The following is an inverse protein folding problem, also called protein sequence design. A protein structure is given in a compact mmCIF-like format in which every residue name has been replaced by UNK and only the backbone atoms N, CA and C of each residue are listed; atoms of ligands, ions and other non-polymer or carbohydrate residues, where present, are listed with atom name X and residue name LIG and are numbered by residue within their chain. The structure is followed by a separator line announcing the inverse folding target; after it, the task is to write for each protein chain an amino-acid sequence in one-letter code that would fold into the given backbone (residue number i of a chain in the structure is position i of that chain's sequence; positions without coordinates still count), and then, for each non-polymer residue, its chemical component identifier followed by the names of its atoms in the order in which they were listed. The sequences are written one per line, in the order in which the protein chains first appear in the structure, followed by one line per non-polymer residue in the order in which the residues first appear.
data_IF_802469284427
#
_entry.id   IF_802469284427
#
_cell.length_a   1.000
_cell.length_b   1.000
_cell.length_c   1.000
_cell.angle_alpha   90.00
_cell.angle_beta   90.00
_cell.angle_gamma   90.00
#
_symmetry.space_group_name_H-M   'P 1'
#
loop_
_entity.id
_entity.type
_entity.pdbx_description
1 polymer ?
#
# COMPACT_ATOMS: atom_id res chain seq x y z
N UNK A 1 -4.84 15.15 31.50
CA UNK A 1 -3.73 15.84 30.47
C UNK A 1 -3.73 17.10 30.16
N UNK A 2 -3.10 17.81 30.21
CA UNK A 2 -3.14 19.30 29.34
C UNK A 2 -2.79 18.84 28.28
N UNK A 3 -3.45 19.31 26.72
CA UNK A 3 -3.09 18.99 25.73
C UNK A 3 -1.99 19.77 25.28
N UNK A 4 -1.11 19.10 24.36
CA UNK A 4 0.12 20.23 24.27
C UNK A 4 0.19 20.82 23.59
N UNK A 5 -0.67 21.31 22.48
CA UNK A 5 -0.85 22.67 22.33
C UNK A 5 -1.01 23.98 22.99
N UNK A 6 -1.44 23.46 24.00
CA UNK A 6 -1.72 24.82 25.18
C UNK A 6 -0.20 25.09 26.11
N UNK A 7 0.63 24.12 25.58
CA UNK A 7 1.98 24.08 26.18
C UNK A 7 2.62 24.84 24.99
N UNK A 8 2.63 24.44 23.64
CA UNK A 8 3.84 24.51 22.72
C UNK A 8 2.68 25.61 22.01
N UNK A 9 1.64 25.87 21.72
CA UNK A 9 0.98 26.82 20.82
C UNK A 9 0.70 25.75 19.86
N UNK A 10 0.19 26.30 18.49
CA UNK A 10 0.28 26.09 16.88
C UNK A 10 0.42 26.72 15.87
N UNK A 11 0.64 26.35 14.81
CA UNK A 11 1.06 26.60 13.68
C UNK A 11 2.35 27.02 13.73
N UNK A 12 2.12 28.70 13.13
CA UNK A 12 3.96 28.88 12.75
C UNK A 12 4.04 30.07 13.76
N UNK A 13 3.17 29.91 14.88
CA UNK A 13 3.62 30.71 16.28
C UNK A 13 3.88 29.30 17.27
N UNK A 14 4.54 28.09 17.03
CA UNK A 14 4.33 27.03 18.08
C UNK A 14 5.89 26.95 18.11
N UNK A 15 6.04 27.00 19.58
CA UNK A 15 7.24 26.71 20.11
C UNK A 15 7.87 25.47 20.38
N UNK A 16 9.39 25.17 20.81
CA UNK A 16 9.84 24.21 20.93
C UNK A 16 9.67 23.84 22.52
N UNK A 17 9.50 22.53 22.87
CA UNK A 17 9.47 22.26 24.48
C UNK A 17 10.68 22.53 25.12
N UNK A 18 11.97 22.82 24.79
CA UNK A 18 12.83 23.30 25.05
C UNK A 18 12.98 25.32 25.70
N UNK A 19 11.71 25.69 25.22
CA UNK A 19 11.16 27.22 25.81
C UNK A 19 9.79 27.42 26.52
N UNK A 20 10.06 26.15 26.87
CA UNK A 20 8.41 26.28 27.65
C UNK A 20 9.04 26.21 29.09
N UNK A 21 8.25 26.97 29.79
CA UNK A 21 8.36 26.77 31.69
C UNK A 21 8.76 25.96 32.28
N UNK A 22 10.05 25.81 32.70
CA UNK A 22 10.16 23.55 33.67
C UNK A 22 8.95 23.71 34.22
N UNK A 23 8.26 24.47 34.84
CA UNK A 23 6.92 23.96 35.55
C UNK A 23 6.13 23.55 35.03
N UNK A 24 5.69 24.28 34.30
CA UNK A 24 4.45 23.92 33.05
C UNK A 24 5.01 22.35 32.27
N UNK A 25 6.29 22.44 31.81
CA UNK A 25 6.72 21.13 31.26
C UNK A 25 7.17 19.99 31.81
N UNK A 26 7.39 19.83 33.31
CA UNK A 26 6.99 19.11 34.61
C UNK A 26 6.15 18.34 34.29
N UNK A 27 4.72 19.12 34.56
CA UNK A 27 3.18 19.00 34.91
C UNK A 27 2.96 18.19 33.83
N UNK A 28 3.02 18.80 32.38
CA UNK A 28 3.23 18.15 31.30
C UNK A 28 3.58 16.80 31.36
N UNK A 29 4.98 16.49 31.11
CA UNK A 29 5.16 15.04 31.03
C UNK A 29 5.52 14.28 32.28
N UNK A 30 5.33 14.78 33.76
CA UNK A 30 4.86 14.05 34.37
C UNK A 30 3.58 13.33 34.76
N UNK A 31 2.75 14.23 33.98
CA UNK A 31 1.01 13.50 33.48
C UNK A 31 0.91 12.75 32.47
N UNK A 32 2.05 12.92 31.43
CA UNK A 32 2.00 12.12 30.30
C UNK A 32 2.63 10.45 31.10
N UNK A 33 3.39 10.31 31.92
CA UNK A 33 4.44 9.14 32.45
C UNK A 33 3.03 8.54 33.41
N UNK A 34 2.49 9.38 34.07
CA UNK A 34 1.89 8.71 34.87
C UNK A 34 0.65 8.14 34.60
N UNK A 35 0.12 8.91 33.77
CA UNK A 35 -1.09 8.44 32.79
C UNK A 35 -0.85 7.40 32.16
N UNK A 36 0.08 6.90 31.42
CA UNK A 36 0.58 5.81 30.62
C UNK A 36 0.68 4.70 31.33
N UNK A 37 1.27 4.64 32.72
CA UNK A 37 1.57 3.69 34.21
C UNK A 37 0.15 3.11 34.33
N UNK A 38 -0.34 4.22 34.54
CA UNK A 38 -2.38 3.96 34.85
C UNK A 38 -3.17 2.57 34.02
N UNK A 39 -2.55 3.10 32.51
CA UNK A 39 -3.31 2.81 31.45
C UNK A 39 -2.47 1.06 31.30
N UNK A 40 -1.45 1.01 31.53
CA UNK A 40 -0.98 -0.42 31.24
C UNK A 40 -1.54 -1.83 32.05
N UNK A 41 -1.86 -1.55 33.25
CA UNK A 41 -2.97 -2.68 33.57
C UNK A 41 -3.96 -3.11 32.83
N UNK A 42 -5.26 -1.85 33.27
CA UNK A 42 -6.42 -1.97 32.27
C UNK A 42 -6.27 -2.51 30.13
N UNK A 43 -5.05 -1.90 30.35
CA UNK A 43 -5.16 -2.41 28.67
C UNK A 43 -4.70 -3.80 28.59
N UNK A 44 -3.72 -4.23 29.14
CA UNK A 44 -3.66 -5.57 29.66
C UNK A 44 -4.21 -6.51 29.78
N UNK A 45 -4.90 -6.07 30.41
CA UNK A 45 -5.96 -6.73 30.96
C UNK A 45 -7.24 -7.07 29.56
N UNK A 46 -7.16 -6.11 28.85
CA UNK A 46 -7.84 -6.57 27.69
C UNK A 46 -7.65 -7.27 26.62
N UNK A 47 -5.74 -6.85 26.50
CA UNK A 47 -5.13 -7.62 25.34
C UNK A 47 -5.30 -8.93 25.77
N UNK A 48 -5.61 -9.84 27.48
CA UNK A 48 -5.89 -10.63 27.86
C UNK A 48 -6.96 -11.54 27.23
N UNK A 49 -7.70 -10.61 27.64
CA UNK A 49 -9.15 -11.17 27.54
C UNK A 49 -9.59 -11.51 26.42
N UNK A 50 -9.09 -10.47 25.19
CA UNK A 50 -8.96 -10.76 23.62
C UNK A 50 -8.13 -11.57 23.37
N UNK A 51 -7.27 -12.32 24.09
CA UNK A 51 -6.07 -13.44 23.46
C UNK A 51 -4.93 -12.84 22.51
N UNK A 52 -4.49 -11.58 22.93
CA UNK A 52 -3.56 -10.63 22.34
C UNK A 52 -2.40 -10.26 22.46
N UNK A 53 -1.91 -10.76 23.66
CA UNK A 53 -0.93 -10.75 24.64
C UNK A 53 0.09 -11.30 23.55
N UNK A 54 0.08 -12.71 22.87
CA UNK A 54 0.86 -12.97 21.68
C UNK A 54 1.55 -12.13 20.68
N UNK A 55 0.59 -11.92 20.34
CA UNK A 55 1.09 -10.73 19.23
C UNK A 55 1.40 -9.53 19.54
N UNK A 56 1.09 -8.78 20.49
CA UNK A 56 2.01 -7.71 21.10
C UNK A 56 2.97 -8.05 21.81
N UNK A 57 3.04 -9.25 22.38
CA UNK A 57 4.71 -9.23 22.72
C UNK A 57 5.93 -10.00 22.11
N UNK A 58 5.21 -10.68 20.47
CA UNK A 58 6.12 -11.34 19.99
C UNK A 58 6.37 -10.78 18.38
N UNK A 59 4.81 -9.76 18.41
CA UNK A 59 4.79 -8.95 16.66
C UNK A 59 5.34 -7.47 16.35
N UNK A 60 4.37 -6.68 17.74
CA UNK A 60 4.19 -5.52 17.75
C UNK A 60 5.23 -4.98 18.53
N UNK A 61 5.51 -5.49 19.50
CA UNK A 61 6.95 -4.87 20.74
C UNK A 61 8.13 -5.07 20.12
N UNK A 62 8.14 -6.25 19.60
CA UNK A 62 9.97 -6.75 19.06
C UNK A 62 9.99 -5.52 18.09
N UNK A 63 8.71 -5.25 17.11
CA UNK A 63 8.92 -4.52 15.60
C UNK A 63 9.71 -3.33 15.66
N UNK A 64 8.99 -2.52 17.40
CA UNK A 64 9.68 -0.75 17.25
C UNK A 64 10.34 -0.51 17.10
N UNK A 65 11.67 -1.43 17.88
CA UNK A 65 13.28 -0.98 17.52
C UNK A 65 13.29 -1.21 16.51
N UNK A 66 13.03 -2.07 15.76
CA UNK A 66 13.32 -1.95 14.03
C UNK A 66 13.11 -0.91 13.53
N UNK A 67 11.47 -0.40 13.63
CA UNK A 67 11.12 0.75 12.67
C UNK A 67 11.92 2.52 13.70
N UNK A 68 12.15 2.04 14.61
CA UNK A 68 13.30 3.50 15.08
C UNK A 68 14.36 2.90 14.29
N UNK A 69 15.07 2.16 13.35
CA UNK A 69 16.74 2.06 13.22
C UNK A 69 16.31 2.24 11.72
N UNK A 70 15.24 1.83 11.29
CA UNK A 70 14.72 2.12 10.05
C UNK A 70 14.51 3.93 9.62
N UNK A 71 13.55 4.31 10.30
CA UNK A 71 13.17 5.84 10.84
C UNK A 71 14.58 6.28 10.63
N UNK A 72 15.67 6.07 11.71
CA UNK A 72 17.19 6.94 12.05
C UNK A 72 18.38 6.41 10.65
N UNK A 73 17.89 6.03 10.11
CA UNK A 73 18.85 5.63 9.00
C UNK A 73 18.23 6.16 7.87
N UNK A 74 17.04 6.32 7.67
CA UNK A 74 16.15 7.17 6.22
C UNK A 74 16.68 6.72 4.93
N UNK A 75 16.29 7.04 4.09
CA UNK A 75 16.97 6.70 2.45
C UNK A 75 17.53 7.65 1.69
N UNK A 76 18.89 6.97 1.10
CA UNK A 76 19.27 8.65 0.92
C UNK A 76 18.61 8.53 -0.87
N UNK A 77 18.77 10.18 -1.10
CA UNK A 77 18.08 10.53 -2.17
C UNK A 77 19.56 11.31 -3.16
N UNK A 78 18.75 10.95 -4.59
CA UNK A 78 20.12 11.85 -5.80
C UNK A 78 19.14 13.11 -5.70
N UNK A 79 19.55 14.45 -5.18
CA UNK A 79 19.34 15.47 -5.03
C UNK A 79 19.00 15.93 -6.41
N UNK A 80 20.34 15.83 -7.07
CA UNK A 80 20.52 16.58 -8.30
C UNK A 80 20.16 15.68 -9.38
N UNK A 81 19.54 14.77 -9.26
CA UNK A 81 18.56 14.01 -10.72
C UNK A 81 17.25 14.87 -9.97
N UNK A 82 16.78 14.53 -8.43
CA UNK A 82 15.11 15.20 -8.57
C UNK A 82 15.38 16.73 -8.88
N UNK A 83 16.24 18.05 -9.05
CA UNK A 83 16.13 19.36 -9.70
C UNK A 83 16.43 19.37 -11.62
N UNK A 84 16.76 17.83 -11.48
CA UNK A 84 17.23 17.97 -12.89
C UNK A 84 15.54 17.67 -13.75
N UNK A 85 15.14 16.52 -12.73
CA UNK A 85 13.76 16.01 -13.24
C UNK A 85 12.47 16.95 -12.78
N UNK A 86 12.42 17.84 -12.15
CA UNK A 86 12.07 19.31 -11.60
C UNK A 86 11.96 19.81 -12.95
N UNK A 87 13.03 20.26 -13.43
CA UNK A 87 12.90 21.18 -14.28
C UNK A 87 12.18 21.10 -15.34
N UNK A 88 12.63 19.75 -15.68
CA UNK A 88 12.10 18.80 -17.26
C UNK A 88 10.37 18.68 -16.81
N UNK A 89 9.98 18.37 -15.71
CA UNK A 89 8.35 18.23 -15.57
C UNK A 89 7.91 19.54 -15.37
N UNK A 90 8.87 20.59 -14.89
CA UNK A 90 8.26 22.14 -14.95
C UNK A 90 8.02 22.59 -16.51
N UNK A 91 8.57 22.22 -17.44
CA UNK A 91 8.52 22.74 -18.89
C UNK A 91 7.38 21.62 -19.60
N UNK A 92 7.13 20.01 -19.48
CA UNK A 92 5.76 19.74 -19.37
C UNK A 92 4.74 19.93 -19.41
N UNK A 93 4.99 20.49 -17.75
CA UNK A 93 3.68 20.96 -17.46
C UNK A 93 3.24 22.02 -18.03
N UNK A 94 3.97 23.21 -18.63
CA UNK A 94 3.68 24.37 -18.91
C UNK A 94 3.50 24.06 -21.02
N UNK A 95 3.95 23.36 -21.27
CA UNK A 95 3.84 22.72 -22.82
C UNK A 95 1.82 22.43 -23.06
N UNK A 96 1.74 21.59 -21.97
CA UNK A 96 0.40 20.63 -21.36
C UNK A 96 -0.37 22.07 -21.59
N UNK A 97 -0.43 23.03 -20.27
CA UNK A 97 -0.93 23.81 -20.00
C UNK A 97 -1.58 24.64 -21.16
N UNK A 98 -0.32 24.66 -22.22
CA UNK A 98 -0.58 25.69 -23.07
C UNK A 98 -1.20 24.73 -24.26
N UNK A 99 -1.53 23.73 -24.54
CA UNK A 99 -2.15 22.83 -25.69
C UNK A 99 -3.15 22.46 -24.66
N UNK A 100 -3.84 22.88 -23.38
CA UNK A 100 -5.15 22.70 -22.97
C UNK A 100 -5.90 23.78 -23.19
N UNK A 101 -4.93 25.20 -22.96
CA UNK A 101 -5.65 26.66 -23.24
C UNK A 101 -6.02 26.49 -24.66
N UNK A 102 -4.97 26.25 -25.56
CA UNK A 102 -5.44 26.27 -27.36
C UNK A 102 -6.51 25.37 -27.60
N UNK A 103 -6.82 24.30 -27.18
CA UNK A 103 -8.04 23.46 -27.36
C UNK A 103 -8.99 23.92 -27.16
N UNK A 104 -9.35 25.22 -26.04
CA UNK A 104 -10.54 25.66 -25.45
C UNK A 104 -10.29 26.90 -26.22
N UNK A 105 -9.49 28.13 -26.06
CA UNK A 105 -9.56 29.21 -27.12
C UNK A 105 -9.19 30.44 -25.87
N UNK A 106 -8.96 29.99 -24.97
CA UNK A 106 -9.14 31.11 -23.57
C UNK A 106 -8.42 30.19 -22.25
N UNK A 107 -7.71 31.34 -21.48
CA UNK A 107 -7.13 30.44 -20.23
C UNK A 107 -8.44 30.63 -19.31
N UNK A 108 -8.24 29.48 -17.91
CA UNK A 108 -8.89 29.43 -17.04
C UNK A 108 -8.08 28.74 -15.92
N UNK A 109 -8.30 28.35 -14.87
CA UNK A 109 -7.86 27.67 -13.80
C UNK A 109 -7.77 26.11 -13.70
N UNK A 110 -6.89 25.47 -14.80
CA UNK A 110 -7.20 24.00 -14.87
C UNK A 110 -7.55 23.00 -13.41
N UNK A 111 -6.65 23.93 -12.06
CA UNK A 111 -6.83 22.81 -11.02
C UNK A 111 -8.02 23.63 -10.58
N UNK A 112 -8.66 24.02 -10.18
CA UNK A 112 -10.63 24.13 -10.01
C UNK A 112 -11.24 23.33 -10.57
N UNK A 113 -11.82 23.09 -9.87
CA UNK A 113 -13.00 21.51 -9.93
C UNK A 113 -14.33 22.39 -10.71
N UNK A 114 -14.45 23.22 -10.28
CA UNK A 114 -15.86 24.10 -10.57
C UNK A 114 -15.33 24.70 -12.30
N UNK A 115 -14.43 25.34 -12.31
CA UNK A 115 -13.81 26.22 -13.73
C UNK A 115 -13.56 25.28 -15.16
N UNK A 116 -12.84 24.09 -14.77
CA UNK A 116 -13.15 22.49 -15.76
C UNK A 116 -14.06 21.98 -15.69
N UNK A 117 -14.71 21.65 -14.78
CA UNK A 117 -16.04 21.05 -15.28
C UNK A 117 -17.02 22.24 -15.72
N UNK A 118 -17.65 22.91 -15.71
CA UNK A 118 -17.98 23.94 -16.57
C UNK A 118 -17.92 23.98 -17.98
N UNK A 119 -16.63 23.86 -17.86
CA UNK A 119 -15.58 23.44 -19.48
C UNK A 119 -15.94 22.77 -20.09
N UNK A 120 -15.43 21.45 -19.15
CA UNK A 120 -16.28 20.19 -19.89
C UNK A 120 -16.74 19.66 -20.48
N UNK A 121 -18.05 20.37 -19.89
CA UNK A 121 -19.33 19.74 -19.70
C UNK A 121 -20.55 20.86 -20.13
N UNK A 122 -19.92 21.89 -19.88
CA UNK A 122 -20.77 23.31 -19.82
C UNK A 122 -20.67 23.55 -21.71
N UNK A 123 -19.10 24.06 -21.34
CA UNK A 123 -18.68 24.81 -23.11
C UNK A 123 -18.19 23.78 -24.17
N UNK A 124 -17.66 22.60 -23.67
CA UNK A 124 -17.26 21.18 -24.85
C UNK A 124 -18.59 20.44 -24.65
N UNK A 125 -19.58 20.70 -24.08
CA UNK A 125 -20.89 20.07 -23.91
C UNK A 125 -20.47 18.04 -23.68
N UNK A 126 -19.21 17.77 -23.39
CA UNK A 126 -18.89 16.66 -23.31
C UNK A 126 -20.09 15.77 -22.01
N UNK A 127 -20.40 13.94 -22.86
CA UNK A 127 -20.88 13.34 -21.47
C UNK A 127 -21.00 13.95 -20.11
N UNK A 128 -21.65 13.99 -19.07
CA UNK A 128 -21.32 14.57 -18.08
C UNK A 128 -22.54 13.40 -17.09
N UNK A 129 -22.26 13.14 -15.44
CA UNK A 129 -23.34 13.07 -15.10
C UNK A 129 -23.75 13.94 -13.69
N UNK A 130 -24.54 13.91 -13.59
CA UNK A 130 -25.87 14.57 -12.59
C UNK A 130 -24.98 16.05 -12.11
N UNK A 131 -25.22 17.02 -12.65
CA UNK A 131 -24.85 18.57 -11.73
C UNK A 131 -25.36 18.35 -10.05
N UNK A 132 -23.82 18.40 -9.10
CA UNK A 132 -24.58 18.08 -7.77
C UNK A 132 -24.31 19.82 -6.53
N UNK A 133 -24.43 20.12 -5.76
CA UNK A 133 -24.54 21.90 -5.22
C UNK A 133 -22.87 21.73 -5.60
N UNK A 134 -21.77 21.48 -5.91
CA UNK A 134 -20.79 21.68 -5.32
C UNK A 134 -19.91 21.93 -7.39
N UNK A 135 -21.11 21.46 -8.09
CA UNK A 135 -20.50 21.37 -9.67
C UNK A 135 -20.67 19.99 -10.32
N UNK A 136 -19.68 19.86 -11.44
CA UNK A 136 -20.15 18.36 -11.98
C UNK A 136 -18.51 17.91 -11.35
N UNK A 137 -18.72 16.66 -11.42
CA UNK A 137 -17.73 16.16 -11.03
C UNK A 137 -16.59 15.92 -11.97
N UNK A 138 -15.36 16.03 -11.53
CA UNK A 138 -14.36 15.87 -12.74
C UNK A 138 -13.31 14.70 -11.95
N UNK A 139 -13.53 13.69 -11.17
CA UNK A 139 -12.89 12.62 -10.74
C UNK A 139 -12.26 12.33 -11.74
N UNK A 140 -11.01 11.26 -11.11
CA UNK A 140 -10.05 10.61 -12.18
C UNK A 140 -11.12 9.81 -13.12
N UNK A 141 -11.98 9.07 -12.66
CA UNK A 141 -12.89 7.81 -12.97
C UNK A 141 -13.52 8.79 -14.27
N UNK A 142 -14.82 10.02 -13.92
CA UNK A 142 -15.06 10.68 -14.97
C UNK A 142 -14.40 11.01 -16.04
N UNK A 143 -13.07 11.97 -15.73
CA UNK A 143 -12.11 12.14 -17.08
C UNK A 143 -11.58 10.70 -17.84
N UNK A 144 -11.20 9.97 -17.23
CA UNK A 144 -10.61 8.85 -17.63
C UNK A 144 -11.87 8.59 -19.09
N UNK A 145 -12.85 8.25 -18.30
CA UNK A 145 -14.06 7.72 -19.16
C UNK A 145 -14.25 8.36 -20.66
N UNK A 146 -13.93 9.83 -20.58
CA UNK A 146 -13.75 10.76 -21.72
C UNK A 146 -12.90 10.89 -22.65
N UNK A 147 -11.65 9.70 -22.56
CA UNK A 147 -10.47 9.92 -22.75
C UNK A 147 -10.78 9.53 -24.78
N UNK A 148 -9.91 10.50 -25.21
CA UNK A 148 -10.45 10.60 -26.78
C UNK A 148 -11.39 10.81 -27.38
N UNK A 149 -12.60 11.78 -26.31
CA UNK A 149 -13.45 12.64 -26.59
C UNK A 149 -13.21 13.93 -27.43
N UNK A 150 -12.28 14.35 -26.75
CA UNK A 150 -11.49 15.63 -26.96
C UNK A 150 -10.46 15.84 -26.76
N UNK A 151 -8.94 16.49 -27.16
CA UNK A 151 -8.13 16.43 -27.18
C UNK A 151 -7.57 17.25 -25.85
N UNK A 152 -8.14 17.91 -25.50
CA UNK A 152 -8.00 18.81 -23.68
C UNK A 152 -8.20 17.43 -22.81
N UNK A 153 -8.68 16.49 -23.00
CA UNK A 153 -9.27 15.57 -22.20
C UNK A 153 -8.02 15.02 -21.90
N UNK A 154 -7.26 14.22 -22.71
CA UNK A 154 -6.10 13.45 -22.97
C UNK A 154 -4.61 14.20 -22.51
N UNK A 155 -4.76 15.78 -22.99
CA UNK A 155 -3.58 16.43 -22.39
C UNK A 155 -4.08 16.70 -20.51
N UNK A 156 -5.13 17.13 -20.00
CA UNK A 156 -5.89 17.36 -18.87
C UNK A 156 -5.17 16.22 -18.11
N UNK A 157 -5.68 14.90 -18.56
CA UNK A 157 -4.79 13.64 -17.76
C UNK A 157 -3.74 13.55 -17.46
N UNK A 158 -2.89 13.96 -18.42
CA UNK A 158 -1.52 13.93 -18.74
C UNK A 158 -0.65 14.64 -17.33
N UNK A 159 -1.41 16.21 -17.45
CA UNK A 159 -1.10 17.05 -16.94
C UNK A 159 -1.08 17.33 -15.75
N UNK A 160 -2.49 16.46 -15.00
CA UNK A 160 -2.71 15.98 -13.74
C UNK A 160 -2.08 14.92 -13.09
N UNK A 161 -1.39 13.77 -13.73
CA UNK A 161 -0.28 12.92 -13.76
C UNK A 161 1.21 13.78 -13.26
N UNK A 162 1.42 14.80 -14.21
CA UNK A 162 2.71 15.06 -14.16
C UNK A 162 3.11 16.09 -12.93
N UNK A 163 1.70 16.90 -12.90
CA UNK A 163 1.25 17.86 -11.41
C UNK A 163 1.29 17.44 -10.18
N UNK A 164 1.28 15.90 -10.27
CA UNK A 164 0.93 15.52 -8.88
C UNK A 164 2.28 15.17 -9.05
N UNK A 165 2.98 14.20 -9.72
CA UNK A 165 4.30 13.80 -9.62
C UNK A 165 5.24 14.88 -9.18
N UNK A 166 5.39 15.83 -9.73
CA UNK A 166 5.84 16.97 -9.60
C UNK A 166 6.41 17.26 -7.79
N UNK A 167 4.53 17.95 -7.52
CA UNK A 167 4.61 18.63 -6.32
C UNK A 167 4.66 17.83 -5.51
N UNK A 168 3.65 16.02 -5.18
CA UNK A 168 4.00 15.30 -4.38
C UNK A 168 5.40 14.19 -4.45
N UNK A 169 5.95 14.18 -5.13
CA UNK A 169 7.39 13.35 -5.14
C UNK A 169 8.86 14.33 -5.48
N UNK A 170 8.70 15.38 -6.21
CA UNK A 170 9.76 15.56 -6.26
C UNK A 170 9.73 17.26 -5.46
N UNK A 171 9.41 17.83 -5.65
CA UNK A 171 9.13 19.41 -4.58
C UNK A 171 8.47 18.94 -2.85
N UNK A 172 7.88 17.47 -3.09
CA UNK A 172 7.72 16.92 -1.60
C UNK A 172 9.09 16.58 -0.86
N UNK A 173 9.99 15.38 -1.66
CA UNK A 173 10.87 15.19 -1.34
C UNK A 173 12.51 15.77 -1.11
N UNK A 174 12.26 16.62 -2.10
CA UNK A 174 13.39 17.50 -1.51
C UNK A 174 13.28 18.58 -0.38
N UNK A 175 11.78 18.89 -0.49
CA UNK A 175 11.29 20.21 0.85
C UNK A 175 11.80 19.25 2.30
N UNK A 176 11.84 17.91 2.23
CA UNK A 176 11.81 17.00 3.60
C UNK A 176 13.25 16.33 3.47
N UNK A 177 13.98 16.37 2.42
CA UNK A 177 15.40 15.84 2.36
C UNK A 177 16.41 16.86 3.61
N UNK A 178 16.44 15.63 4.53
CA UNK A 178 17.62 16.03 5.60
C UNK A 178 18.70 17.08 4.90
N UNK A 179 19.10 18.43 4.80
CA UNK A 179 20.61 19.46 4.55
C UNK A 179 21.37 18.67 4.68
N UNK A 180 22.06 17.99 6.20
CA UNK A 180 22.95 17.47 6.28
C UNK A 180 23.63 16.71 5.89
N UNK A 181 22.79 15.48 5.79
CA UNK A 181 22.92 13.98 5.77
C UNK A 181 22.48 13.43 3.85
N UNK A 182 21.35 14.29 3.42
CA UNK A 182 21.47 14.06 2.21
C UNK A 182 19.58 12.99 1.98
N UNK A 183 19.37 12.64 3.57
CA UNK A 183 18.44 11.66 3.31
C UNK A 183 16.95 11.79 3.80
N UNK A 184 16.07 10.96 3.53
CA UNK A 184 14.57 11.23 3.85
C UNK A 184 14.32 10.47 5.00
N UNK A 185 13.96 11.06 5.97
CA UNK A 185 13.04 9.81 6.80
C UNK A 185 11.78 9.93 7.06
N UNK A 186 11.23 8.98 6.46
CA UNK A 186 9.97 8.68 6.85
C UNK A 186 9.34 8.40 8.10
N UNK A 187 8.06 8.26 8.35
CA UNK A 187 7.73 7.87 9.78
C UNK A 187 6.75 6.60 9.24
N UNK A 188 6.72 5.67 10.13
CA UNK A 188 6.26 4.55 9.92
C UNK A 188 4.96 4.49 11.31
N UNK A 189 3.84 4.69 10.88
CA UNK A 189 2.97 4.51 11.58
C UNK A 189 2.33 2.59 12.04
N UNK A 190 2.57 2.30 12.86
CA UNK A 190 2.48 0.86 13.24
C UNK A 190 0.97 0.63 14.09
N UNK A 191 0.04 1.54 14.29
CA UNK A 191 -0.88 1.59 14.98
C UNK A 191 -2.33 2.26 14.09
N UNK A 192 -2.47 2.59 12.82
CA UNK A 192 -3.02 3.59 12.10
C UNK A 192 -3.80 2.59 11.27
N UNK A 193 -3.25 1.71 10.70
CA UNK A 193 -4.06 0.31 9.28
C UNK A 193 -4.94 -0.16 10.22
N UNK A 194 -6.45 -0.69 9.82
CA UNK A 194 -7.62 -1.73 10.89
C UNK A 194 -6.71 -3.24 10.65
N UNK A 195 -6.12 -2.89 9.60
CA UNK A 195 -5.35 -4.81 9.03
C UNK A 195 -4.49 -5.02 9.63
N UNK A 196 -3.59 -3.77 10.48
CA UNK A 196 -2.29 -4.09 10.66
C UNK A 196 -1.06 -4.08 10.18
N UNK A 197 -1.14 -3.47 9.04
CA UNK A 197 -0.15 -2.84 7.76
C UNK A 197 0.34 -1.54 8.65
N UNK A 198 1.72 -1.52 8.17
CA UNK A 198 2.30 -0.44 8.63
C UNK A 198 1.71 0.92 7.28
N UNK A 199 1.55 2.20 8.11
CA UNK A 199 1.54 2.99 6.91
C UNK A 199 2.99 4.14 7.09
N UNK A 200 3.18 4.66 6.13
CA UNK A 200 4.05 5.52 5.77
C UNK A 200 3.77 6.80 5.73
N UNK A 201 4.41 8.16 5.97
CA UNK A 201 4.03 9.82 6.01
C UNK A 201 4.93 10.53 6.13
N UNK A 202 5.44 11.70 5.68
CA UNK A 202 6.19 12.82 5.45
C UNK A 202 8.13 12.06 5.37
N UNK A 203 7.99 11.61 4.12
CA UNK A 203 6.97 11.65 2.75
C UNK A 203 6.25 9.76 2.86
N UNK A 204 5.11 9.65 2.31
CA UNK A 204 4.63 8.39 2.03
C UNK A 204 5.48 8.01 1.11
N UNK A 205 6.32 6.74 1.54
CA UNK A 205 7.68 6.26 0.88
C UNK A 205 6.47 5.11 0.23
N UNK A 206 5.37 4.41 0.80
CA UNK A 206 4.53 3.27 -0.24
C UNK A 206 4.17 3.51 -1.27
N UNK A 207 3.97 4.77 -1.62
CA UNK A 207 3.14 5.13 -2.68
C UNK A 207 4.04 5.78 -3.84
N UNK A 208 5.04 5.18 -3.97
CA UNK A 208 5.71 5.90 -5.05
C UNK A 208 5.20 5.14 -6.61
N UNK A 209 5.01 6.04 -7.38
CA UNK A 209 4.30 5.18 -8.60
C UNK A 209 5.68 4.54 -9.09
N UNK A 210 4.95 3.15 -9.46
CA UNK A 210 5.38 2.18 -10.42
C UNK A 210 4.81 2.03 -12.06
N UNK A 211 3.70 2.11 -12.52
CA UNK A 211 2.96 2.03 -13.24
C UNK A 211 2.96 2.71 -14.49
N UNK A 212 3.79 3.96 -14.77
CA UNK A 212 4.02 5.07 -15.57
C UNK A 212 5.58 5.20 -15.77
N UNK A 213 5.89 5.32 -17.10
CA UNK A 213 7.64 5.58 -17.60
C UNK A 213 7.82 6.86 -16.23
N UNK A 214 6.87 7.74 -16.60
CA UNK A 214 7.96 9.04 -15.80
C UNK A 214 7.47 8.89 -14.13
N UNK A 215 6.31 7.71 -13.93
CA UNK A 215 6.28 7.48 -12.60
C UNK A 215 7.56 6.77 -12.06
N UNK A 216 8.05 5.89 -12.76
CA UNK A 216 9.47 4.90 -12.57
C UNK A 216 10.29 6.01 -12.07
N UNK A 217 10.79 6.88 -13.08
CA UNK A 217 11.80 7.62 -13.34
C UNK A 217 12.49 8.35 -11.58
N UNK A 218 11.27 8.82 -10.82
CA UNK A 218 11.18 9.06 -9.51
C UNK A 218 12.23 7.71 -9.15
N UNK A 219 11.73 6.52 -9.29
CA UNK A 219 12.33 5.40 -8.79
C UNK A 219 14.40 5.70 -8.45
N UNK A 220 14.92 6.29 -9.82
CA UNK A 220 15.98 6.67 -9.89
C UNK A 220 16.49 7.23 -8.66
N UNK A 221 15.58 7.92 -8.24
CA UNK A 221 16.76 8.68 -7.12
C UNK A 221 16.64 8.41 -5.90
N UNK A 222 16.53 7.00 -5.77
CA UNK A 222 16.44 6.45 -4.46
C UNK A 222 17.47 5.72 -4.69
N UNK A 223 18.62 6.05 -4.01
CA UNK A 223 20.02 5.46 -4.22
C UNK A 223 20.17 4.78 -2.81
N UNK A 224 22.04 3.90 -2.98
CA UNK A 224 22.53 3.73 -1.85
C UNK A 224 23.45 5.00 -1.38
N UNK A 225 24.01 4.48 -0.59
CA UNK A 225 25.60 5.24 -0.19
C UNK A 225 26.33 5.01 -0.69
N UNK A 226 27.29 5.25 -1.01
CA UNK A 226 28.85 4.64 -1.50
C UNK A 226 29.01 3.86 -1.13
N UNK A 227 29.63 2.66 -1.60
CA UNK A 227 30.07 0.98 -1.19
C UNK A 227 29.15 0.41 -0.77
N UNK A 228 27.45 0.93 -1.09
CA UNK A 228 26.67 0.08 -0.82
C UNK A 228 25.81 0.05 -2.12
N UNK A 229 24.92 -1.10 -2.18
CA UNK A 229 23.49 -1.27 -3.23
C UNK A 229 22.57 -1.66 -2.64
N UNK A 230 21.29 -1.54 -3.07
CA UNK A 230 20.19 -1.69 -2.69
C UNK A 230 19.96 -3.31 -3.30
N UNK A 231 19.68 -3.65 -2.07
CA UNK A 231 18.75 -5.21 -2.70
C UNK A 231 17.26 -4.70 -1.67
N UNK A 232 16.40 -5.19 -2.80
CA UNK A 232 14.80 -5.25 -2.80
C UNK A 232 14.87 -7.21 -2.62
N UNK A 233 13.46 -7.15 -1.81
CA UNK A 233 12.50 -8.61 -1.78
C UNK A 233 11.44 -8.20 -1.45
N UNK A 234 10.52 -8.99 -2.20
CA UNK A 234 9.28 -8.86 -2.19
C UNK A 234 9.10 -10.14 -2.40
N UNK A 235 7.42 -10.15 -1.55
CA UNK A 235 6.95 -11.98 -1.50
C UNK A 235 5.96 -12.25 -2.81
N UNK A 236 6.23 -13.03 -3.36
CA UNK A 236 5.85 -13.53 -4.69
C UNK A 236 4.31 -13.70 -4.61
N UNK A 237 3.47 -13.48 -4.75
CA UNK A 237 1.80 -13.61 -4.42
C UNK A 237 1.19 -13.73 -3.18
N UNK A 238 1.62 -12.97 -2.50
CA UNK A 238 1.98 -13.68 -0.88
C UNK A 238 0.67 -14.00 -0.26
N UNK A 239 -0.15 -12.53 -0.67
CA UNK A 239 -1.99 -12.95 -0.11
C UNK A 239 -2.73 -13.99 -0.75
N UNK A 240 -2.20 -14.65 -1.83
CA UNK A 240 -2.84 -15.66 -2.34
C UNK A 240 -1.93 -16.71 -2.16
N UNK A 241 -0.64 -16.94 -1.55
CA UNK A 241 -0.46 -18.21 -0.84
C UNK A 241 -0.91 -17.81 0.70
N UNK A 242 -1.23 -16.86 1.11
CA UNK A 242 -2.21 -17.24 2.71
C UNK A 242 -3.34 -17.45 1.77
N UNK A 243 -3.98 -17.22 1.09
CA UNK A 243 -5.70 -17.61 0.85
C UNK A 243 -5.25 -19.41 0.70
N UNK A 244 -4.42 -19.81 -0.09
CA UNK A 244 -4.50 -21.17 -0.19
C UNK A 244 -4.44 -22.13 1.24
N UNK A 245 -3.50 -21.18 2.04
CA UNK A 245 -3.27 -22.03 3.35
C UNK A 245 -4.76 -21.99 4.08
N UNK A 246 -5.10 -20.83 4.30
CA UNK A 246 -6.09 -20.67 5.26
C UNK A 246 -7.66 -21.27 4.65
N UNK A 247 -7.57 -21.66 3.35
CA UNK A 247 -8.67 -22.30 3.02
C UNK A 247 -8.82 -23.77 2.55
N UNK A 248 -7.36 -24.19 2.52
CA UNK A 248 -6.84 -25.55 2.29
C UNK A 248 -7.45 -25.63 0.43
N UNK A 249 -7.52 -25.00 -0.05
CA UNK A 249 -8.14 -25.52 -1.44
C UNK A 249 -6.87 -26.02 -2.44
N UNK A 250 -7.36 -27.80 -2.68
CA UNK A 250 -6.27 -28.27 -3.47
C UNK A 250 -5.74 -27.57 -4.40
N UNK A 251 -6.75 -27.07 -5.41
CA UNK A 251 -6.21 -26.37 -6.57
C UNK A 251 -5.40 -25.31 -7.02
N UNK A 252 -5.30 -24.79 -5.37
CA UNK A 252 -4.16 -23.59 -4.97
C UNK A 252 -3.19 -24.35 -4.83
N UNK A 253 -3.32 -25.28 -3.65
CA UNK A 253 -1.96 -25.79 -3.06
C UNK A 253 -1.22 -26.43 -4.11
N UNK A 254 -1.58 -27.21 -4.79
CA UNK A 254 -1.32 -27.87 -6.50
C UNK A 254 -0.56 -26.91 -6.84
N UNK A 255 -1.15 -25.89 -7.24
CA UNK A 255 -0.49 -24.94 -8.55
C UNK A 255 0.34 -24.23 -7.66
N UNK A 256 0.63 -23.70 -6.66
CA UNK A 256 1.91 -23.15 -5.64
C UNK A 256 2.95 -23.93 -5.36
N UNK A 257 2.53 -25.83 -5.34
CA UNK A 257 3.36 -26.46 -4.92
C UNK A 257 4.19 -26.86 -6.73
N UNK A 258 3.31 -26.26 -7.71
CA UNK A 258 4.29 -27.24 -9.00
C UNK A 258 4.49 -25.77 -9.86
N UNK A 259 4.67 -24.79 -8.71
CA UNK A 259 5.02 -23.25 -9.25
C UNK A 259 4.37 -22.72 -10.86
N UNK A 260 3.43 -23.47 -10.52
CA UNK A 260 2.57 -22.59 -11.83
C UNK A 260 1.52 -21.19 -11.46
N UNK A 261 1.27 -20.91 -12.93
CA UNK A 261 0.70 -19.72 -12.90
C UNK A 261 -0.95 -19.84 -12.18
N UNK A 262 -1.24 -19.31 -11.00
CA UNK A 262 -2.54 -19.75 -10.70
C UNK A 262 -3.60 -18.29 -11.42
N UNK A 263 -3.10 -17.05 -11.79
CA UNK A 263 -3.92 -15.91 -12.94
C UNK A 263 -4.34 -17.09 -14.67
N UNK A 264 -3.20 -17.86 -14.71
CA UNK A 264 -3.58 -18.65 -16.19
C UNK A 264 -4.41 -20.04 -16.08
N UNK A 265 -4.21 -20.64 -15.23
CA UNK A 265 -5.57 -21.77 -14.73
C UNK A 265 -6.69 -20.98 -14.31
N UNK A 266 -6.62 -20.13 -13.64
CA UNK A 266 -7.97 -19.11 -13.47
C UNK A 266 -8.55 -18.52 -14.77
N UNK A 267 -7.68 -18.17 -15.53
CA UNK A 267 -8.32 -18.25 -16.98
C UNK A 267 -8.63 -19.02 -17.73
N UNK A 268 -7.75 -20.33 -17.39
CA UNK A 268 -8.02 -21.36 -18.42
C UNK A 268 -9.60 -22.10 -18.21
N UNK A 269 -10.04 -21.94 -16.80
CA UNK A 269 -11.24 -22.35 -16.25
C UNK A 269 -11.96 -21.34 -16.49
N UNK A 270 -12.18 -20.16 -16.75
CA UNK A 270 -13.16 -18.97 -16.79
C UNK A 270 -13.79 -19.03 -18.52
N UNK A 271 -12.14 -18.89 -19.05
CA UNK A 271 -12.54 -19.12 -20.36
C UNK A 271 -13.32 -20.07 -21.39
N UNK A 272 -12.65 -21.15 -20.78
CA UNK A 272 -13.16 -22.98 -20.89
C UNK A 272 -11.86 -23.01 -22.19
N UNK A 273 -10.76 -22.69 -22.05
CA UNK A 273 -9.66 -22.50 -22.85
C UNK A 273 -8.11 -23.37 -22.31
N UNK A 274 -7.47 -24.49 -22.82
CA UNK A 274 -6.22 -24.69 -22.40
C UNK A 274 -5.57 -23.59 -22.06
N UNK A 275 -4.50 -24.35 -20.60
CA UNK A 275 -3.66 -23.21 -20.33
C UNK A 275 -2.30 -22.44 -21.47
N UNK A 276 -2.00 -23.46 -22.19
CA UNK A 276 -1.37 -22.90 -23.29
C UNK A 276 -1.93 -21.97 -24.30
N UNK A 277 -3.20 -21.79 -24.49
CA UNK A 277 -4.18 -21.21 -25.17
C UNK A 277 -4.38 -19.84 -24.23
N UNK A 278 -4.50 -19.70 -23.42
CA UNK A 278 -4.24 -18.83 -22.19
C UNK A 278 -3.96 -17.08 -23.24
N UNK A 279 -4.72 -16.14 -23.56
CA UNK A 279 -3.89 -14.94 -24.04
C UNK A 279 -3.52 -14.26 -23.14
N UNK A 280 -2.74 -12.94 -23.24
CA UNK A 280 -2.00 -12.05 -22.28
C UNK A 280 -3.35 -11.54 -21.36
N UNK A 281 -4.41 -11.01 -22.44
CA UNK A 281 -5.99 -10.41 -22.14
C UNK A 281 -6.69 -10.66 -21.34
N UNK A 282 -6.72 -12.29 -21.25
CA UNK A 282 -7.65 -13.35 -20.50
C UNK A 282 -7.22 -13.47 -19.46
N UNK A 283 -5.57 -13.75 -19.00
CA UNK A 283 -5.11 -13.54 -18.02
C UNK A 283 -4.49 -12.32 -17.24
N UNK A 284 -4.75 -11.41 -17.59
CA UNK A 284 -4.81 -10.04 -17.32
C UNK A 284 -6.31 -9.60 -16.57
N UNK A 285 -7.13 -10.36 -17.38
CA UNK A 285 -8.50 -10.29 -16.68
C UNK A 285 -8.75 -11.23 -15.76
N UNK A 286 -8.44 -12.34 -15.90
CA UNK A 286 -8.81 -13.54 -14.57
C UNK A 286 -7.60 -12.61 -13.47
N UNK A 287 -6.78 -12.19 -13.43
CA UNK A 287 -6.07 -11.16 -12.22
C UNK A 287 -6.88 -10.73 -11.53
N UNK A 288 -7.39 -9.79 -12.80
CA UNK A 288 -8.39 -8.84 -12.20
C UNK A 288 -9.46 -9.80 -11.16
N UNK A 289 -9.97 -10.34 -12.04
CA UNK A 289 -10.94 -11.54 -10.79
C UNK A 289 -10.48 -12.09 -9.41
N UNK A 290 -9.67 -12.62 -9.64
CA UNK A 290 -9.02 -13.27 -8.84
C UNK A 290 -9.00 -12.04 -7.30
N UNK A 291 -8.22 -11.05 -7.23
CA UNK A 291 -7.82 -9.73 -6.49
C UNK A 291 -9.28 -9.30 -6.21
N UNK A 292 -10.08 -9.07 -6.86
CA UNK A 292 -11.34 -8.86 -6.60
C UNK A 292 -12.66 -9.89 -6.04
N UNK A 293 -12.62 -10.96 -6.41
CA UNK A 293 -13.07 -11.49 -5.55
C UNK A 293 -12.33 -12.09 -4.29
N UNK A 294 -11.24 -12.10 -4.06
CA UNK A 294 -9.92 -11.54 -2.65
C UNK A 294 -10.54 -11.04 -1.45
N UNK A 295 -11.36 -9.93 -2.26
CA UNK A 295 -11.29 -8.00 -1.21
C UNK A 295 -13.23 -8.47 -1.41
N UNK A 296 -13.36 -9.54 -1.54
CA UNK A 296 -15.32 -9.35 -1.56
C UNK A 296 -16.03 -8.71 -2.58
N UNK A 297 -15.57 -8.21 -3.51
CA UNK A 297 -16.20 -7.51 -4.69
C UNK A 297 -17.53 -8.05 -5.39
N UNK A 298 -18.31 -7.40 -5.32
CA UNK A 298 -19.58 -7.91 -5.95
C UNK A 298 -19.54 -7.61 -7.72
N UNK A 299 -20.34 -8.26 -7.80
CA UNK A 299 -20.62 -8.40 -9.44
C UNK A 299 -20.38 -7.13 -10.42
N UNK A 300 -21.27 -6.37 -9.63
CA UNK A 300 -20.97 -4.90 -10.12
C UNK A 300 -19.94 -4.06 -10.14
N UNK A 301 -19.33 -3.95 -8.85
CA UNK A 301 -18.20 -3.82 -8.40
C UNK A 301 -16.98 -4.16 -9.54
N UNK A 302 -16.79 -5.56 -9.77
CA UNK A 302 -16.56 -6.19 -11.25
C UNK A 302 -16.96 -5.67 -12.42
N UNK A 303 -17.86 -5.79 -12.93
CA UNK A 303 -18.26 -4.65 -14.21
C UNK A 303 -17.36 -3.13 -13.98
N UNK A 304 -17.51 -2.65 -12.96
CA UNK A 304 -17.05 -1.37 -13.35
C UNK A 304 -14.98 -1.50 -13.28
N UNK A 305 -14.48 -2.69 -13.15
CA UNK A 305 -13.44 -2.54 -13.34
C UNK A 305 -12.72 -3.07 -14.62
N UNK A 306 -13.58 -3.83 -14.58
CA UNK A 306 -13.78 -4.59 -16.36
C UNK A 306 -14.39 -4.05 -17.14
N UNK A 307 -14.80 -3.81 -17.20
CA UNK A 307 -15.95 -2.88 -18.19
C UNK A 307 -17.12 -4.11 -18.89
N UNK A 308 -17.09 -5.04 -17.96
CA UNK A 308 -18.43 -5.99 -18.66
C UNK A 308 -19.55 -5.96 -17.73
N UNK A 309 -20.63 -6.61 -18.77
CA UNK A 309 -21.79 -6.30 -17.91
C UNK A 309 -21.55 -7.03 -16.77
N UNK A 310 -22.94 -6.57 -15.79
CA UNK A 310 -23.22 -7.27 -14.74
C UNK A 310 -23.21 -8.66 -14.27
N UNK A 311 -24.00 -9.17 -15.85
CA UNK A 311 -24.37 -10.67 -16.15
C UNK A 311 -22.75 -11.39 -16.10
N UNK A 312 -22.28 -10.88 -16.90
CA UNK A 312 -20.89 -11.85 -16.89
C UNK A 312 -19.88 -11.43 -16.05
N UNK A 313 -19.76 -10.56 -15.28
CA UNK A 313 -19.29 -10.70 -14.18
C UNK A 313 -19.89 -11.48 -13.21
N UNK A 314 -20.75 -11.26 -12.89
CA UNK A 314 -21.62 -12.76 -11.93
C UNK A 314 -21.09 -14.08 -12.33
N UNK A 315 -21.12 -14.17 -13.55
CA UNK A 315 -21.01 -15.98 -14.04
C UNK A 315 -19.38 -15.81 -13.94
N UNK A 316 -18.33 -14.76 -14.10
CA UNK A 316 -16.80 -15.22 -13.49
C UNK A 316 -16.92 -15.65 -12.00
N UNK A 317 -17.62 -14.46 -10.78
CA UNK A 317 -17.60 -14.97 -10.04
C UNK A 317 -18.07 -16.05 -9.65
N UNK A 318 -19.15 -16.56 -10.46
CA UNK A 318 -20.20 -17.97 -10.13
C UNK A 318 -18.50 -19.23 -10.39
N UNK A 319 -17.79 -18.95 -11.66
CA UNK A 319 -17.37 -20.10 -12.35
C UNK A 319 -16.02 -20.10 -11.38
N UNK A 320 -15.55 -18.99 -10.73
CA UNK A 320 -14.21 -18.76 -10.31
C UNK A 320 -14.56 -19.67 -8.52
N UNK A 321 -16.02 -19.97 -7.89
CA UNK A 321 -16.25 -20.39 -6.64
C UNK A 321 -16.43 -22.01 -7.00
N UNK A 322 -16.50 -22.30 -7.87
CA UNK A 322 -16.99 -23.42 -8.61
C UNK A 322 -15.13 -23.98 -9.33
N UNK A 323 -14.69 -23.40 -9.31
CA UNK A 323 -13.06 -23.77 -9.49
C UNK A 323 -12.21 -24.11 -8.46
N UNK A 324 -12.76 -23.03 -7.19
CA UNK A 324 -12.25 -22.90 -6.35
C UNK A 324 -13.29 -23.19 -4.96
N UNK A 325 -14.04 -24.31 -4.57
CA UNK A 325 -14.92 -24.42 -4.33
C UNK A 325 -14.71 -24.01 -2.38
N UNK A 326 -13.30 -24.22 -1.87
CA UNK A 326 -13.25 -23.93 -0.57
C UNK A 326 -12.73 -22.28 0.01
N UNK A 327 -12.48 -21.77 -1.18
CA UNK A 327 -12.29 -19.97 -1.12
C UNK A 327 -14.16 -19.76 -0.80
N UNK A 328 -15.12 -20.28 -1.68
CA UNK A 328 -15.81 -19.83 -0.91
C UNK A 328 -16.81 -20.16 0.26
N UNK A 329 -16.48 -21.48 0.68
CA UNK A 329 -16.60 -21.26 1.79
C UNK A 329 -16.23 -21.11 2.83
N UNK A 330 -14.65 -20.49 2.69
CA UNK A 330 -13.96 -19.24 3.69
C UNK A 330 -14.90 -17.79 3.67
N UNK A 331 -15.16 -17.78 2.54
CA UNK A 331 -16.20 -16.62 2.26
C UNK A 331 -17.18 -16.41 2.85
N UNK A 332 -18.28 -17.37 2.98
CA UNK A 332 -19.16 -17.81 3.64
C UNK A 332 -19.03 -17.63 5.41
N UNK A 333 -17.98 -18.63 5.87
CA UNK A 333 -17.97 -19.04 7.19
C UNK A 333 -17.30 -17.59 7.64
N UNK A 334 -16.14 -16.99 7.26
CA UNK A 334 -15.68 -15.42 7.42
C UNK A 334 -16.98 -14.70 7.63
N UNK A 335 -18.15 -13.97 6.97
CA UNK A 335 -19.07 -13.22 6.96
C UNK A 335 -20.03 -13.91 8.52
N UNK A 336 -20.11 -15.38 8.34
CA UNK A 336 -20.29 -16.15 9.54
C UNK A 336 -19.96 -15.45 10.83
N UNK A 337 -18.51 -15.46 10.97
CA UNK A 337 -18.00 -15.02 12.17
C UNK A 337 -18.51 -13.79 12.49
N UNK A 338 -17.75 -12.71 11.09
CA UNK A 338 -18.07 -11.00 11.18
C UNK A 338 -18.60 -10.85 12.26
N UNK A 339 -20.29 -11.22 11.69
CA UNK A 339 -21.11 -11.12 12.29
C UNK A 339 -22.23 -11.48 13.44
N UNK A 340 -21.79 -13.06 13.55
CA UNK A 340 -21.76 -13.56 14.93
C UNK A 340 -20.83 -13.35 16.40
N UNK A 341 -19.84 -12.87 15.98
CA UNK A 341 -19.16 -13.06 16.56
C UNK A 341 -18.41 -10.85 17.32
N UNK A 342 -18.99 -10.60 15.81
CA UNK A 342 -18.66 -9.19 16.09
C UNK A 342 -17.07 -8.65 15.64
N UNK A 343 -16.31 -10.03 15.36
CA UNK A 343 -14.70 -9.82 14.74
C UNK A 343 -14.53 -10.73 14.00
N UNK A 344 -13.19 -10.66 13.19
CA UNK A 344 -12.29 -12.01 12.39
C UNK A 344 -11.08 -11.40 12.65
N UNK A 345 -10.25 -12.20 12.66
CA UNK A 345 -9.10 -12.76 13.16
C UNK A 345 -7.79 -13.24 11.88
N UNK A 346 -6.71 -12.96 11.86
CA UNK A 346 -5.47 -13.28 11.38
C UNK A 346 -5.01 -14.49 12.04
N UNK A 347 -4.60 -15.59 11.14
CA UNK A 347 -3.77 -16.68 11.35
C UNK A 347 -2.64 -16.11 12.92
N UNK A 348 -2.30 -15.25 12.86
CA UNK A 348 -1.25 -14.75 14.21
C UNK A 348 -2.35 -13.78 15.31
N UNK A 349 -3.96 -14.02 14.88
CA UNK A 349 -4.79 -14.08 16.15
C UNK A 349 -5.00 -12.37 16.10
N UNK A 350 -4.43 -11.85 15.27
CA UNK A 350 -4.88 -9.83 15.19
C UNK A 350 -6.57 -10.21 14.50
N UNK A 351 -7.09 -9.13 15.71
CA UNK A 351 -8.41 -8.75 15.50
C UNK A 351 -8.88 -8.12 14.77
N UNK A 352 -9.81 -7.93 14.07
CA UNK A 352 -10.93 -6.44 13.41
C UNK A 352 -12.16 -6.35 14.19
N UNK A 353 -12.99 -5.47 15.04
CA UNK A 353 -13.98 -5.48 15.06
C UNK A 353 -14.63 -5.17 14.44
N UNK A 354 -16.44 -5.44 14.04
CA UNK A 354 -17.31 -4.49 13.34
C UNK A 354 -18.35 -4.23 14.15
N UNK A 355 -18.26 -2.92 13.64
CA UNK A 355 -20.13 -2.44 14.54
C UNK A 355 -21.10 -3.57 14.42
N UNK A 356 -21.91 -3.50 15.12
CA UNK A 356 -23.56 -4.44 14.34
C UNK A 356 -23.58 -4.02 13.08
N UNK A 357 -23.95 -5.41 12.27
CA UNK A 357 -24.10 -5.06 11.29
C UNK A 357 -25.86 -5.86 10.43
N UNK A 358 -26.54 -5.42 11.92
CA UNK A 358 -28.10 -5.62 11.76
C UNK A 358 -28.34 -4.45 11.63
N UNK A 359 -29.64 -4.13 10.77
CA UNK A 359 -30.10 -2.43 10.37
C UNK A 359 -29.67 -1.67 9.64
N UNK A 360 -27.84 -1.87 9.11
CA UNK A 360 -26.75 -0.74 8.40
C UNK A 360 -27.79 -1.17 7.35
N UNK A 361 -27.96 0.60 6.57
CA UNK A 361 -27.64 0.10 4.94
C UNK A 361 -26.89 -0.81 4.31
N UNK A 362 -27.80 -1.03 3.11
CA UNK A 362 -27.49 -2.55 2.15
C UNK A 362 -25.76 -1.84 1.63
N UNK A 363 -25.31 -0.95 1.20
CA UNK A 363 -24.44 0.05 0.80
C UNK A 363 -23.25 -0.77 2.00
N UNK A 364 -23.62 0.29 3.08
CA UNK A 364 -23.05 0.51 4.31
C UNK A 364 -22.01 -1.08 5.07
N UNK A 365 -23.36 -2.14 4.71
CA UNK A 365 -22.98 -3.41 5.69
C UNK A 365 -21.89 -4.18 4.16
N UNK A 366 -22.24 -3.91 3.10
CA UNK A 366 -21.67 -4.32 2.18
C UNK A 366 -19.78 -3.89 2.02
N UNK A 367 -19.68 -3.05 2.46
CA UNK A 367 -18.76 -2.59 2.75
C UNK A 367 -17.76 -2.91 3.78
N UNK A 368 -18.90 -2.87 4.96
CA UNK A 368 -17.83 -4.17 6.11
C UNK A 368 -17.47 -5.32 6.16
N UNK A 369 -18.70 -6.24 5.21
CA UNK A 369 -18.21 -7.21 4.87
C UNK A 369 -17.14 -7.47 3.84
N UNK A 370 -17.00 -7.06 3.39
CA UNK A 370 -15.53 -6.99 2.18
C UNK A 370 -14.70 -6.77 2.94
N UNK A 371 -14.76 -6.29 3.99
CA UNK A 371 -13.32 -5.17 5.01
C UNK A 371 -13.29 -6.87 5.80
N UNK A 372 -14.22 -7.72 5.97
CA UNK A 372 -14.03 -8.92 6.80
C UNK A 372 -13.75 -10.45 6.25
N UNK A 373 -13.93 -9.98 4.66
CA UNK A 373 -13.58 -11.19 4.41
C UNK A 373 -11.95 -10.37 3.86
N UNK A 374 -11.18 -9.65 3.34
CA UNK A 374 -10.12 -9.39 3.15
C UNK A 374 -8.84 -9.72 4.36
N UNK A 375 -9.71 -9.15 5.81
CA UNK A 375 -8.97 -8.68 7.09
C UNK A 375 -8.28 -10.12 7.43
N UNK A 376 -8.38 -11.23 7.26
CA UNK A 376 -7.41 -12.57 7.76
C UNK A 376 -6.37 -12.33 6.74
N UNK A 377 -6.64 -12.32 5.36
CA UNK A 377 -5.51 -12.69 4.37
C UNK A 377 -4.75 -11.40 4.67
N UNK A 378 -5.03 -10.10 4.09
CA UNK A 378 -4.35 -8.82 4.54
C UNK A 378 -3.48 -8.56 5.44
N UNK A 379 -4.45 -8.96 7.00
CA UNK A 379 -3.65 -8.97 8.17
C UNK A 379 -2.72 -9.66 8.63
N UNK A 380 -3.21 -10.99 7.67
CA UNK A 380 -2.07 -12.43 7.93
C UNK A 380 -1.01 -11.91 7.56
N UNK A 381 -0.75 -11.28 5.90
CA UNK A 381 0.31 -10.80 5.45
C UNK A 381 0.95 -9.75 6.08
N UNK A 382 0.68 -8.86 6.88
CA UNK A 382 1.15 -7.95 7.56
C UNK A 382 1.78 -8.09 9.00
N UNK A 383 0.99 -9.41 9.60
CA UNK A 383 1.80 -10.61 10.35
C UNK A 383 3.06 -10.72 10.27
N UNK A 384 3.19 -11.41 8.90
CA UNK A 384 3.84 -12.35 8.66
C UNK A 384 5.72 -11.45 8.19
N UNK A 385 4.67 -10.38 7.30
CA UNK A 385 5.99 -9.01 7.16
C UNK A 385 6.99 -8.61 8.21
N UNK A 386 6.22 -8.30 9.29
CA UNK A 386 6.64 -7.92 10.77
C UNK A 386 7.42 -8.94 10.79
N UNK A 387 6.75 -9.97 11.15
CA UNK A 387 8.18 -11.01 12.02
C UNK A 387 8.87 -11.60 10.86
N UNK A 388 9.24 -11.11 9.45
CA UNK A 388 10.02 -11.01 8.57
C UNK A 388 11.20 -10.10 9.15
N UNK A 389 10.83 -9.02 9.38
CA UNK A 389 11.30 -7.73 9.29
C UNK A 389 12.37 -8.02 10.77
N UNK A 390 11.38 -8.79 11.95
CA UNK A 390 12.05 -8.77 13.34
C UNK A 390 13.00 -9.73 13.27
N UNK A 391 12.76 -10.74 12.65
CA UNK A 391 13.84 -11.67 12.14
C UNK A 391 15.39 -11.63 11.48
N UNK A 392 14.74 -11.02 10.60
CA UNK A 392 15.93 -10.59 9.38
C UNK A 392 16.81 -9.35 10.32
N UNK A 393 16.55 -8.21 11.43
CA UNK A 393 17.10 -7.79 12.05
C UNK A 393 17.68 -7.85 12.78
N UNK A 394 17.62 -9.03 13.15
CA UNK A 394 17.81 -9.38 14.49
C UNK A 394 19.31 -10.46 14.33
N UNK A 395 19.02 -11.35 13.15
CA UNK A 395 20.39 -11.93 11.96
C UNK A 395 21.32 -10.94 11.86
N UNK A 396 20.59 -9.57 11.15
CA UNK A 396 21.72 -8.81 11.05
C UNK A 396 22.71 -7.97 12.01
N UNK A 397 21.88 -7.80 13.72
CA UNK A 397 22.44 -7.60 14.72
C UNK A 397 23.76 -8.55 14.92
N UNK A 398 22.96 -10.02 15.18
CA UNK A 398 23.74 -11.20 16.11
C UNK A 398 25.14 -11.05 15.04
N UNK A 399 25.09 -11.15 13.37
CA UNK A 399 26.17 -10.82 12.62
C UNK A 399 27.06 -10.26 12.53
N UNK A 400 27.10 -8.93 13.56
CA UNK A 400 27.58 -7.65 13.35
C UNK A 400 27.45 -6.72 12.08
N UNK A 401 26.71 -7.49 11.36
CA UNK A 401 26.22 -6.60 9.85
C UNK A 401 26.06 -4.99 9.39
N UNK A 402 26.80 -4.71 8.71
CA UNK A 402 26.88 -3.28 8.50
C UNK A 402 25.43 -2.51 7.32
N UNK A 403 24.52 -3.99 6.81
CA UNK A 403 23.67 -3.58 5.85
C UNK A 403 22.20 -3.20 7.25
N UNK A 404 21.25 -2.04 6.59
CA UNK A 404 20.97 -1.17 7.04
C UNK A 404 19.28 -1.80 6.14
N UNK A 405 18.35 -1.98 7.15
CA UNK A 405 16.72 -2.35 6.44
C UNK A 405 16.60 -0.32 6.44
N UNK A 406 16.12 -0.22 5.34
CA UNK A 406 15.60 1.32 5.33
C UNK A 406 13.86 1.75 4.76
N UNK A 407 13.41 0.62 3.93
CA UNK A 407 12.22 0.36 3.65
C UNK A 407 11.42 -0.49 3.73
N UNK A 408 9.74 -0.49 4.53
CA UNK A 408 8.97 -1.60 4.15
C UNK A 408 7.90 -1.11 2.85
N UNK A 409 7.64 -1.82 2.29
CA UNK A 409 6.49 -1.30 1.08
C UNK A 409 5.79 -2.02 0.39
N UNK A 410 4.54 -2.47 1.29
CA UNK A 410 4.00 -3.04 0.52
C UNK A 410 3.94 -4.54 1.22
N UNK A 411 4.54 -5.00 0.21
CA UNK A 411 5.06 -6.86 0.94
C UNK A 411 6.95 -7.08 0.53
N UNK A 412 7.70 -5.98 0.01
CA UNK A 412 8.59 -5.68 -0.25
C UNK A 412 9.31 -4.95 1.03
N UNK A 413 10.46 -5.67 1.20
CA UNK A 413 11.32 -4.74 1.97
C UNK A 413 12.80 -4.42 0.92
N UNK A 414 13.28 -3.28 1.47
CA UNK A 414 14.48 -2.65 0.64
C UNK A 414 15.58 -2.25 1.90
N UNK A 415 16.45 -2.74 1.33
CA UNK A 415 18.26 -2.56 2.26
C UNK A 415 19.14 -1.86 1.27
N UNK A 416 20.38 -1.22 1.97
CA UNK A 416 21.42 -0.71 2.05
C UNK A 416 22.37 -1.83 2.44
N UNK A 417 22.62 -2.46 1.29
CA UNK A 417 23.92 -3.50 1.92
C UNK A 417 24.99 -3.39 1.11
N UNK A 418 26.09 -3.21 1.94
CA UNK A 418 27.71 -3.01 1.56
C UNK A 418 28.32 -4.23 0.32
N UNK A 419 28.57 -3.88 -0.09
CA UNK A 419 29.22 -4.66 -1.69
C UNK A 419 29.54 -5.84 -0.99
N UNK A 420 30.26 -6.13 -0.06
CA UNK A 420 30.77 -7.36 0.69
C UNK A 420 30.18 -7.79 1.22
N UNK A 421 28.66 -7.38 1.77
CA UNK A 421 28.33 -8.37 3.01
C UNK A 421 26.92 -8.91 1.14
N UNK A 422 26.90 -8.59 0.32
CA UNK A 422 25.43 -9.12 -0.61
C UNK A 422 25.62 -10.45 -0.55
N UNK A 423 26.24 -11.03 -1.20
CA UNK A 423 25.82 -12.72 -1.44
C UNK A 423 25.96 -13.40 0.30
N UNK A 424 25.92 -12.44 1.54
CA UNK A 424 25.05 -12.96 2.71
C UNK A 424 24.36 -12.61 2.68
N UNK A 425 23.90 -11.23 2.53
CA UNK A 425 22.34 -10.85 2.73
C UNK A 425 21.32 -11.11 2.48
N UNK A 426 21.63 -11.85 0.47
CA UNK A 426 20.88 -12.40 -0.26
C UNK A 426 20.25 -13.68 0.33
N UNK A 427 21.01 -14.77 0.80
CA UNK A 427 21.03 -15.56 1.42
C UNK A 427 20.39 -15.96 2.69
N UNK A 428 20.58 -14.76 3.97
CA UNK A 428 20.01 -14.40 5.28
C UNK A 428 18.48 -13.96 4.80
N UNK A 429 18.39 -12.91 4.09
CA UNK A 429 16.88 -12.46 3.74
C UNK A 429 16.07 -13.46 3.15
N UNK A 430 16.39 -14.23 1.88
CA UNK A 430 15.62 -15.32 1.59
C UNK A 430 15.28 -16.74 1.95
N UNK A 431 16.66 -16.68 3.19
CA UNK A 431 16.11 -18.12 4.59
C UNK A 431 14.97 -17.33 5.43
N UNK A 432 14.70 -16.12 5.74
CA UNK A 432 14.41 -15.56 6.96
C UNK A 432 12.51 -15.58 5.87
N UNK A 433 12.77 -15.00 5.06
CA UNK A 433 11.53 -14.48 4.67
C UNK A 433 10.52 -15.59 3.84
N UNK A 434 10.97 -16.69 3.27
CA UNK A 434 10.79 -18.07 2.71
C UNK A 434 10.20 -19.22 3.96
N UNK A 435 10.89 -18.84 4.95
CA UNK A 435 11.04 -19.49 6.51
C UNK A 435 9.95 -18.86 7.13
N UNK A 436 9.44 -17.76 6.88
CA UNK A 436 8.96 -16.78 8.00
C UNK A 436 7.94 -17.12 8.93
N UNK A 437 7.21 -18.39 8.15
CA UNK A 437 6.07 -19.71 8.49
C UNK A 437 5.86 -20.66 7.68
N UNK A 438 5.47 -21.76 8.30
CA UNK A 438 5.10 -22.83 7.53
C UNK A 438 3.44 -22.86 7.01
N UNK A 439 3.29 -22.86 6.00
CA UNK A 439 2.44 -22.70 4.92
C UNK A 439 2.36 -23.87 4.38
N UNK A 440 1.06 -24.34 3.89
CA UNK A 440 0.84 -25.61 2.72
C UNK A 440 1.25 -25.31 1.45
N UNK A 441 1.52 -24.42 1.56
CA UNK A 441 2.60 -23.99 0.29
C UNK A 441 3.42 -23.44 0.07
N UNK A 442 4.66 -23.57 -0.89
CA UNK A 442 6.03 -22.69 -0.83
C UNK A 442 6.21 -21.56 -0.55
N UNK A 443 6.57 -20.71 0.18
CA UNK A 443 7.01 -19.17 0.21
C UNK A 443 7.41 -18.91 -1.20
N UNK A 444 8.07 -17.58 -1.47
CA UNK A 444 8.76 -17.59 -2.55
C UNK A 444 9.14 -15.94 -2.95
N UNK A 445 10.43 -15.34 -2.26
CA UNK A 445 10.72 -14.15 -2.49
C UNK A 445 11.44 -13.92 -3.80
N UNK A 446 11.22 -13.15 -4.53
CA UNK A 446 12.17 -12.36 -5.56
C UNK A 446 12.68 -11.49 -5.02
N UNK A 447 14.16 -11.07 -5.08
CA UNK A 447 15.02 -10.30 -4.71
C UNK A 447 15.77 -9.35 -6.18
N UNK A 448 16.13 -8.37 -5.67
CA UNK A 448 16.48 -7.26 -6.81
C UNK A 448 17.88 -6.97 -6.23
N UNK A 449 18.86 -6.43 -7.06
CA UNK A 449 19.94 -5.25 -6.79
C UNK A 449 20.47 -4.36 -7.92
N UNK A 450 20.66 -3.39 -7.37
CA UNK A 450 21.12 -2.16 -8.18
C UNK A 450 21.67 -1.37 -7.39
N UNK A 451 21.72 0.05 -8.46
CA UNK A 451 22.32 1.21 -7.55
C UNK A 451 21.73 2.22 -7.28
N UNK A 452 20.40 2.04 -8.10
CA UNK A 452 18.93 2.74 -7.02
C UNK A 452 17.94 1.72 -7.64
N UNK A 453 16.68 2.26 -7.09
CA UNK A 453 15.33 1.17 -7.13
C UNK A 453 15.16 0.85 -8.87
N UNK A 454 15.67 1.80 -9.50
CA UNK A 454 14.43 1.86 -10.88
C UNK A 454 15.33 0.80 -11.74
N UNK A 455 17.01 0.88 -11.51
CA UNK A 455 18.02 -0.05 -12.17
C UNK A 455 17.64 -1.43 -11.14
N UNK A 456 17.17 -1.87 -10.61
CA UNK A 456 17.50 -2.80 -9.60
C UNK A 456 16.85 -4.13 -10.50
N UNK A 457 18.01 -5.40 -11.09
CA UNK A 457 17.72 -6.13 -11.58
C UNK A 457 17.51 -7.44 -11.20
N UNK A 458 16.67 -8.67 -11.18
CA UNK A 458 16.29 -9.97 -10.39
C UNK A 458 17.98 -10.40 -10.33
N UNK A 459 18.35 -10.82 -9.30
CA UNK A 459 19.38 -11.59 -8.87
C UNK A 459 18.89 -12.93 -9.13
N UNK A 460 19.23 -13.70 -10.03
CA UNK A 460 19.05 -15.29 -10.21
C UNK A 460 19.76 -16.15 -9.31
#
# INVERSE_FOLDING_TARGET
MTPIAQLIGTGSKMISMAQVPVRLAADYAGADADMTLRLVKPIREELRRHSLLDLFYNIEMPLLPVLMQMEIHGVALDADFLRDLNERLSEQIGALEKEIYDSVGHHFNINSTKQLGDILFGELKLPAGKKNKTGYSVSADVIESLRGRHPMVDHLLEYRQLTKLKSTYVDGLLALMDPVTGRVHTTFSQTTASSGRLSSSNPNLQNIPIRTEVGRQIRHAFIADPSYVLLTADYSQFELRILAHITHEPRLVEAFTKDEDIHTITASSLFGVPASQVTKDQRRLAKTVVYAVLYGQSAFGLAQITGMSNNEAAEFIRRYHETFPHVKGYVESTLHQARKQGYVNTLYGRKRFFPDMHGLPFSERQALEREAINMPIQGGNADLIKIAMIRIQHAIEQKHLKTRMILQVHDELVFEVPVEELEKMRHLVKHEMEGVAKLDVPIKVEMKVGKNWYEAETME
#
